data_IF_695656547637
#
_entry.id   IF_695656547637
#
_cell.length_a   1.000
_cell.length_b   1.000
_cell.length_c   1.000
_cell.angle_alpha   90.00
_cell.angle_beta   90.00
_cell.angle_gamma   90.00
#
_symmetry.space_group_name_H-M   'P 1'
#
loop_
_entity.id
_entity.type
_entity.pdbx_description
1 polymer ?
#
# COMPACT_ATOMS: atom_id res chain seq x y z
N UNK A 1 -5.63 -9.83 -16.98
CA UNK A 1 -4.05 -10.57 -17.42
C UNK A 1 -3.35 -10.63 -16.21
N UNK A 2 -2.52 -11.70 -16.15
CA UNK A 2 -1.41 -11.92 -14.71
C UNK A 2 -0.55 -10.56 -14.42
N UNK A 3 -0.14 -10.90 -13.55
CA UNK A 3 0.62 -9.56 -12.77
C UNK A 3 1.94 -10.05 -13.30
N UNK A 4 2.53 -8.78 -13.49
CA UNK A 4 4.07 -8.46 -14.21
C UNK A 4 5.12 -7.73 -13.34
N UNK A 5 5.99 -8.24 -13.83
CA UNK A 5 7.26 -7.94 -12.99
C UNK A 5 8.26 -7.39 -14.31
N UNK A 6 9.05 -6.15 -13.72
CA UNK A 6 10.72 -5.61 -14.82
C UNK A 6 11.76 -6.18 -13.94
N UNK A 7 12.56 -6.55 -14.88
CA UNK A 7 13.97 -7.19 -14.06
C UNK A 7 14.90 -5.43 -14.06
N UNK A 8 15.25 -5.38 -13.73
CA UNK A 8 15.89 -3.68 -13.39
C UNK A 8 17.40 -4.24 -13.04
N UNK A 9 18.05 -4.70 -14.50
CA UNK A 9 19.28 -4.94 -14.08
C UNK A 9 20.62 -3.89 -13.58
N UNK A 10 21.32 -4.24 -12.81
CA UNK A 10 22.70 -3.83 -12.01
C UNK A 10 23.35 -2.25 -13.29
N UNK A 11 23.88 -1.59 -12.79
CA UNK A 11 24.34 -0.40 -13.57
C UNK A 11 25.23 -0.24 -14.74
N UNK A 12 25.68 -1.84 -15.05
CA UNK A 12 27.19 -1.96 -15.83
C UNK A 12 26.23 -2.46 -17.49
N UNK A 13 25.22 -2.75 -17.49
CA UNK A 13 24.90 -3.54 -18.84
C UNK A 13 23.61 -2.40 -19.24
N UNK A 14 24.47 -1.66 -20.49
CA UNK A 14 23.45 -0.54 -21.06
C UNK A 14 23.08 -1.63 -22.16
N UNK A 15 21.80 -0.74 -21.49
CA UNK A 15 20.65 -1.16 -22.80
C UNK A 15 20.14 -3.10 -23.53
N UNK A 16 20.48 -3.81 -22.85
CA UNK A 16 19.89 -5.35 -23.14
C UNK A 16 18.37 -6.02 -22.70
N UNK A 17 17.41 -5.67 -22.76
CA UNK A 17 16.00 -6.24 -22.72
C UNK A 17 15.73 -6.02 -20.79
N UNK A 18 14.47 -5.11 -20.97
CA UNK A 18 13.76 -5.01 -20.07
C UNK A 18 12.59 -6.17 -19.92
N UNK A 19 13.07 -6.76 -19.54
CA UNK A 19 12.73 -8.42 -19.79
C UNK A 19 11.19 -8.70 -18.71
N UNK A 20 9.83 -8.30 -19.48
CA UNK A 20 8.94 -8.29 -18.52
C UNK A 20 8.36 -10.08 -18.24
N UNK A 21 8.26 -10.55 -16.65
CA UNK A 21 7.98 -11.90 -16.46
C UNK A 21 6.17 -12.04 -15.93
N UNK A 22 5.58 -13.02 -15.95
CA UNK A 22 4.62 -13.34 -15.51
C UNK A 22 5.09 -13.67 -14.31
N UNK A 23 4.30 -13.34 -13.26
CA UNK A 23 4.52 -13.70 -11.31
C UNK A 23 3.03 -13.87 -11.28
N UNK A 24 3.44 -14.73 -9.84
CA UNK A 24 2.33 -14.70 -9.02
C UNK A 24 2.56 -14.04 -7.84
N UNK A 25 1.67 -13.10 -7.40
CA UNK A 25 1.77 -12.18 -6.04
C UNK A 25 1.16 -13.39 -4.89
N UNK A 26 2.08 -13.38 -3.83
CA UNK A 26 1.67 -13.80 -2.52
C UNK A 26 1.74 -12.56 -1.33
N UNK A 27 0.09 -11.71 -0.92
CA UNK A 27 0.23 -10.82 0.04
C UNK A 27 -1.00 -11.52 0.97
N UNK A 28 -0.38 -10.41 2.14
CA UNK A 28 -1.12 -10.90 3.61
C UNK A 28 -0.81 -9.50 4.20
N UNK A 29 -1.52 -9.50 5.34
CA UNK A 29 -2.18 -8.44 6.10
C UNK A 29 -0.58 -8.98 7.11
N UNK A 30 -0.16 -7.96 7.44
CA UNK A 30 1.23 -8.66 8.84
C UNK A 30 0.70 -7.25 9.81
N UNK A 31 1.48 -7.44 10.79
CA UNK A 31 1.53 -6.19 11.92
C UNK A 31 0.53 -6.46 12.51
N UNK A 32 -0.92 -7.20 12.82
CA UNK A 32 -2.07 -7.27 13.30
C UNK A 32 -2.41 -6.77 14.86
N UNK A 33 -1.36 -7.42 15.66
CA UNK A 33 -1.31 -7.25 16.57
C UNK A 33 -0.71 -6.04 17.51
N UNK A 34 -0.53 -5.25 16.68
CA UNK A 34 -0.42 -4.12 17.31
C UNK A 34 -2.19 -3.17 18.48
N UNK A 35 -1.40 -3.56 19.63
CA UNK A 35 -2.66 -2.62 20.32
C UNK A 35 -2.33 -1.23 20.01
N UNK A 36 -3.68 -1.04 19.50
CA UNK A 36 -3.68 0.88 19.20
C UNK A 36 -3.66 1.24 20.63
N UNK A 37 -2.70 1.70 20.96
CA UNK A 37 -2.72 2.82 22.41
C UNK A 37 -3.44 4.10 21.64
N UNK A 38 -4.72 3.89 22.23
CA UNK A 38 -5.65 5.23 21.98
C UNK A 38 -5.45 6.19 23.05
N UNK A 39 -5.19 5.66 24.13
CA UNK A 39 -4.52 6.51 25.48
C UNK A 39 -3.46 7.98 25.09
N UNK A 40 -2.84 8.07 23.75
CA UNK A 40 -1.95 9.10 23.25
C UNK A 40 -2.21 9.83 22.17
N UNK A 41 -3.23 9.07 21.60
CA UNK A 41 -3.88 9.86 20.29
C UNK A 41 -5.02 11.13 20.62
N UNK A 42 -5.67 10.94 21.55
CA UNK A 42 -6.50 12.18 22.40
C UNK A 42 -5.73 13.26 22.41
N UNK A 43 -4.78 13.21 23.11
CA UNK A 43 -4.00 14.36 23.63
C UNK A 43 -3.11 15.02 21.98
N UNK A 44 -2.85 14.47 21.24
CA UNK A 44 -2.14 14.65 19.85
C UNK A 44 -2.88 15.06 18.79
N UNK A 45 -4.30 14.31 18.90
CA UNK A 45 -5.18 14.98 17.76
C UNK A 45 -5.88 16.14 18.06
N UNK A 46 -5.42 16.75 18.81
CA UNK A 46 -5.59 18.25 19.14
C UNK A 46 -4.72 19.10 18.78
N UNK A 47 -3.47 18.39 18.63
CA UNK A 47 -2.21 19.16 18.06
C UNK A 47 -1.66 19.44 16.89
N UNK A 48 -2.07 18.44 16.21
CA UNK A 48 -1.78 18.40 14.92
C UNK A 48 -2.43 18.43 13.59
N UNK A 49 -3.25 19.69 13.49
CA UNK A 49 -4.18 19.54 11.91
C UNK A 49 -2.90 20.40 11.47
N UNK A 50 -1.48 20.28 11.44
CA UNK A 50 -0.77 20.92 10.74
C UNK A 50 -0.11 20.29 9.81
N UNK A 51 0.24 18.74 9.37
CA UNK A 51 0.76 18.22 8.82
C UNK A 51 -0.10 16.87 7.65
N UNK A 52 0.78 16.71 6.92
CA UNK A 52 -0.26 16.30 5.31
C UNK A 52 -0.17 14.18 5.70
N UNK A 53 -1.45 14.08 6.71
CA UNK A 53 -1.96 12.85 7.32
C UNK A 53 -2.11 11.81 6.81
N UNK A 54 -1.89 11.72 5.32
CA UNK A 54 -2.37 10.86 3.89
C UNK A 54 -1.62 9.78 4.38
N UNK A 55 -0.04 9.31 4.59
CA UNK A 55 0.88 8.56 4.60
C UNK A 55 0.60 7.68 6.13
N UNK A 56 0.53 8.00 7.35
CA UNK A 56 0.66 7.30 8.30
C UNK A 56 -0.51 6.49 8.49
N UNK A 57 0.67 5.23 9.33
CA UNK A 57 -0.41 4.37 9.81
C UNK A 57 -1.14 4.10 11.17
N UNK A 58 -0.69 5.02 11.87
CA UNK A 58 -0.39 4.84 13.80
C UNK A 58 -1.68 6.41 13.32
N UNK A 59 -2.92 6.20 12.53
CA UNK A 59 -4.23 6.69 12.36
C UNK A 59 -5.98 5.93 13.31
N UNK A 60 -6.63 6.36 13.02
CA UNK A 60 -8.20 5.84 14.05
C UNK A 60 -8.47 4.18 12.94
N UNK A 61 -8.28 3.19 13.50
CA UNK A 61 -8.53 2.10 13.22
C UNK A 61 -9.42 2.24 11.89
N UNK A 62 -10.85 2.42 12.09
CA UNK A 62 -11.98 2.79 10.97
C UNK A 62 -11.30 3.96 9.77
N UNK A 63 -10.33 4.69 9.82
CA UNK A 63 -9.97 5.89 9.14
C UNK A 63 -8.67 4.87 8.61
N UNK A 64 -7.90 4.14 9.58
CA UNK A 64 -6.60 2.76 8.58
C UNK A 64 -7.52 2.22 7.73
N UNK A 65 -8.60 1.55 7.98
CA UNK A 65 -9.14 0.65 7.71
C UNK A 65 -9.52 0.88 6.10
N UNK A 66 -10.64 2.22 6.12
CA UNK A 66 -10.97 2.87 4.68
C UNK A 66 -9.77 3.19 3.82
N UNK A 67 -8.52 3.59 4.13
CA UNK A 67 -7.69 3.98 3.53
C UNK A 67 -6.89 3.14 2.67
N UNK A 68 -6.86 1.92 3.24
CA UNK A 68 -6.13 0.92 3.18
C UNK A 68 -6.73 0.14 2.53
N UNK A 69 -7.99 -0.49 2.30
CA UNK A 69 -9.39 -0.43 1.05
C UNK A 69 -9.12 0.58 -0.17
N UNK A 70 -9.08 1.64 0.26
CA UNK A 70 -9.07 2.56 -0.70
C UNK A 70 -8.00 2.33 -1.68
N UNK A 71 -6.88 2.11 -0.93
CA UNK A 71 -5.71 2.10 -1.76
C UNK A 71 -5.44 0.49 -2.50
N UNK A 72 -5.84 -0.36 -1.48
CA UNK A 72 -6.14 -1.59 -2.10
C UNK A 72 -6.38 -1.64 -3.56
N UNK A 73 -7.84 -1.49 -3.71
CA UNK A 73 -9.02 -1.23 -4.80
C UNK A 73 -8.13 -0.08 -5.75
N UNK A 74 -7.23 0.59 -5.54
CA UNK A 74 -6.68 1.52 -6.35
C UNK A 74 -5.65 0.89 -7.17
N UNK A 75 -4.84 -0.30 -6.27
CA UNK A 75 -3.55 -0.97 -6.88
C UNK A 75 -4.48 -2.45 -8.06
N UNK A 76 -5.56 -2.66 -7.31
CA UNK A 76 -5.70 -3.76 -7.90
C UNK A 76 -7.16 -3.78 -8.08
N UNK A 77 -7.57 -2.89 -9.29
CA UNK A 77 -8.93 -2.51 -10.03
C UNK A 77 -9.36 -4.03 -10.36
N UNK A 78 -11.00 -4.06 -10.14
CA UNK A 78 -11.82 -5.24 -10.29
C UNK A 78 -11.67 -4.89 -11.96
N UNK A 79 -11.73 -6.13 -12.72
CA UNK A 79 -12.21 -6.20 -13.88
C UNK A 79 -12.88 -6.21 -14.38
N UNK A 80 -13.58 -5.39 -15.23
CA UNK A 80 -14.95 -4.97 -15.65
C UNK A 80 -14.82 -6.09 -16.95
N UNK A 81 -15.42 -7.24 -16.35
CA UNK A 81 -15.47 -7.96 -17.45
C UNK A 81 -16.58 -7.21 -18.75
N UNK A 82 -16.14 -6.53 -19.81
CA UNK A 82 -16.69 -6.01 -20.40
C UNK A 82 -17.11 -7.07 -21.29
N UNK A 83 -18.92 -7.96 -21.79
CA UNK A 83 -19.06 -8.26 -22.36
C UNK A 83 -19.15 -7.88 -23.48
#
# INVERSE_FOLDING_TARGET
>A
MPARAEHIPRKDETRVFLEVYDVVLYVGIIDILQEYNLRKKIEHAYKSVQFDSMSISVVEPTFYSQRFLEFIRKVFPAHSIVN
#
